data_IF_739376956996
#
_entry.id   IF_739376956996
#
_cell.length_a   1.000
_cell.length_b   1.000
_cell.length_c   1.000
_cell.angle_alpha   90.00
_cell.angle_beta   90.00
_cell.angle_gamma   90.00
#
_symmetry.space_group_name_H-M   'P 1'
#
loop_
_entity.id
_entity.type
_entity.pdbx_description
1 polymer ?
#
# COMPACT_ATOMS: atom_id res chain seq x y z
N UNK A 1 -24.10 35.14 -4.86
CA UNK A 1 -24.28 33.69 -5.53
C UNK A 1 -23.03 33.10 -6.02
N UNK A 2 -23.63 33.39 -7.26
CA UNK A 2 -22.61 32.60 -8.44
C UNK A 2 -20.74 32.08 -7.64
N UNK A 3 -20.33 32.91 -7.19
CA UNK A 3 -18.57 33.16 -6.46
C UNK A 3 -18.77 32.14 -5.07
N UNK A 4 -20.25 32.18 -4.69
CA UNK A 4 -19.97 31.51 -3.47
C UNK A 4 -20.10 29.61 -3.44
N UNK A 5 -20.93 29.80 -4.17
CA UNK A 5 -21.30 28.44 -5.27
C UNK A 5 -20.01 27.48 -6.00
N UNK A 6 -19.17 28.68 -6.48
CA UNK A 6 -17.79 28.33 -7.05
C UNK A 6 -16.75 27.94 -5.76
N UNK A 7 -16.71 28.96 -5.24
CA UNK A 7 -16.27 28.76 -3.94
C UNK A 7 -15.90 27.60 -2.73
N UNK A 8 -17.57 27.21 -2.61
CA UNK A 8 -17.85 25.83 -2.07
C UNK A 8 -17.58 24.51 -2.73
N UNK A 9 -17.83 24.99 -4.17
CA UNK A 9 -17.30 23.67 -5.14
C UNK A 9 -16.05 23.40 -5.23
N UNK A 10 -15.09 24.40 -4.89
CA UNK A 10 -13.75 24.16 -5.05
C UNK A 10 -13.15 23.36 -4.03
N UNK A 11 -13.99 24.11 -2.46
CA UNK A 11 -13.34 23.48 -1.37
C UNK A 11 -13.95 22.12 -1.17
N UNK A 12 -14.85 21.56 -1.15
CA UNK A 12 -15.44 19.94 -1.09
C UNK A 12 -14.47 19.56 -2.23
N UNK A 13 -14.44 19.83 -3.44
CA UNK A 13 -13.18 19.38 -4.39
C UNK A 13 -12.07 18.83 -3.72
N UNK A 14 -11.33 19.84 -2.75
CA UNK A 14 -10.04 20.14 -2.62
C UNK A 14 -10.29 19.32 -0.85
N UNK A 15 -11.22 19.31 -0.53
CA UNK A 15 -11.47 18.03 0.89
C UNK A 15 -11.81 16.88 0.46
N UNK A 16 -12.54 16.08 -0.46
CA UNK A 16 -12.00 14.65 -0.83
C UNK A 16 -10.95 14.52 -1.58
N UNK A 17 -9.95 15.68 -2.14
CA UNK A 17 -8.49 15.04 -2.46
C UNK A 17 -7.64 14.99 -1.27
N UNK A 18 -7.73 15.68 0.04
CA UNK A 18 -7.45 15.73 0.71
C UNK A 18 -7.30 14.26 1.81
N UNK A 19 -8.67 14.10 1.99
CA UNK A 19 -8.90 12.58 2.37
C UNK A 19 -8.33 11.15 1.78
N UNK A 20 -8.64 11.54 0.43
CA UNK A 20 -7.93 10.23 -0.40
C UNK A 20 -6.11 10.27 -0.17
N UNK A 21 -5.54 11.97 -0.40
CA UNK A 21 -3.91 11.39 0.01
C UNK A 21 -4.07 10.40 1.46
N UNK A 22 -4.73 11.36 2.28
CA UNK A 22 -4.52 10.96 3.82
C UNK A 22 -5.06 9.38 3.88
N UNK A 23 -5.81 8.52 3.10
CA UNK A 23 -6.23 7.56 3.06
C UNK A 23 -4.93 6.52 2.35
N UNK A 24 -4.39 7.24 1.29
CA UNK A 24 -3.07 6.57 0.91
C UNK A 24 -2.14 6.53 1.79
N UNK A 25 -1.57 7.58 2.16
CA UNK A 25 -0.63 7.76 3.36
C UNK A 25 -0.83 6.40 4.30
N UNK A 26 -1.93 6.64 5.03
CA UNK A 26 -2.21 5.76 6.29
C UNK A 26 -2.04 4.49 5.45
N UNK A 27 -2.84 3.73 4.66
CA UNK A 27 -2.46 2.29 4.47
C UNK A 27 -1.03 2.04 4.29
N UNK A 28 -0.13 2.77 3.13
CA UNK A 28 1.06 2.53 2.72
C UNK A 28 2.18 2.81 4.66
N UNK A 29 1.88 3.23 5.51
CA UNK A 29 2.55 3.65 6.56
C UNK A 29 2.23 2.35 7.78
N UNK A 30 1.21 2.18 7.21
CA UNK A 30 0.60 0.69 8.25
C UNK A 30 1.47 -0.61 7.97
N UNK A 31 1.27 -0.69 6.31
CA UNK A 31 1.86 -1.33 5.90
C UNK A 31 3.56 -1.59 5.83
N UNK A 32 4.10 -0.54 5.40
CA UNK A 32 5.48 -1.00 5.95
C UNK A 32 5.88 -0.87 7.51
N UNK A 33 5.20 -0.05 8.65
CA UNK A 33 5.60 -0.56 9.68
C UNK A 33 5.11 -1.77 9.95
N UNK A 34 4.08 -2.23 9.69
CA UNK A 34 3.80 -3.79 9.74
C UNK A 34 5.51 -4.90 9.29
N UNK A 35 5.72 -4.77 8.26
CA UNK A 35 6.72 -5.19 7.00
C UNK A 35 8.27 -5.21 8.34
N UNK A 36 8.31 -4.19 8.79
CA UNK A 36 9.80 -3.66 9.81
C UNK A 36 9.55 -3.54 11.30
N UNK A 37 8.23 -4.12 11.88
CA UNK A 37 8.44 -4.38 13.31
C UNK A 37 7.30 -6.07 13.26
N UNK A 38 7.05 -6.73 13.17
CA UNK A 38 5.98 -7.66 13.16
C UNK A 38 6.67 -8.87 12.58
N UNK A 39 7.59 -8.72 11.50
CA UNK A 39 8.58 -10.01 10.85
C UNK A 39 9.73 -10.34 11.31
N UNK A 40 10.19 -11.06 12.43
CA UNK A 40 10.95 -11.46 13.44
C UNK A 40 12.70 -11.37 11.87
N UNK A 41 13.60 -10.58 13.40
CA UNK A 41 14.81 -11.11 12.39
C UNK A 41 15.41 -12.32 11.71
N UNK A 42 14.88 -13.04 12.54
CA UNK A 42 15.43 -14.70 12.51
C UNK A 42 14.53 -15.38 11.31
N UNK A 43 13.75 -14.43 11.12
CA UNK A 43 13.27 -15.10 9.36
C UNK A 43 13.62 -14.32 8.12
N UNK A 44 14.71 -13.45 8.52
CA UNK A 44 15.62 -12.44 7.38
C UNK A 44 16.80 -13.50 7.36
N UNK A 45 16.90 -13.96 6.44
CA UNK A 45 18.55 -14.87 6.29
C UNK A 45 19.52 -13.94 6.12
N UNK A 46 19.46 -12.26 5.08
CA UNK A 46 20.60 -11.89 5.08
C UNK A 46 20.71 -10.98 6.28
N UNK A 47 21.76 -10.67 6.63
CA UNK A 47 21.62 -9.56 8.21
C UNK A 47 21.70 -7.82 7.42
N UNK A 48 22.17 -7.94 6.23
CA UNK A 48 21.64 -6.44 6.16
C UNK A 48 20.23 -6.46 5.78
N UNK A 49 19.62 -7.32 5.11
CA UNK A 49 18.24 -6.54 5.10
C UNK A 49 17.20 -6.67 6.05
N UNK A 50 17.84 -7.06 7.51
CA UNK A 50 17.43 -6.88 8.57
C UNK A 50 16.61 -5.19 9.97
N UNK A 51 17.63 -4.10 8.95
CA UNK A 51 17.48 -3.06 9.41
C UNK A 51 16.31 -2.51 8.93
N UNK A 52 16.14 -3.13 7.75
CA UNK A 52 14.96 -2.08 6.44
C UNK A 52 13.99 -3.11 6.17
N UNK A 53 13.91 -4.02 6.61
CA UNK A 53 12.28 -5.31 5.83
C UNK A 53 11.73 -4.85 5.20
N UNK A 54 10.82 -3.70 5.21
CA UNK A 54 10.12 -2.82 4.98
C UNK A 54 10.68 -2.65 3.09
N UNK A 55 11.99 -2.01 3.18
CA UNK A 55 12.53 -2.12 1.45
C UNK A 55 12.75 -2.66 1.11
N UNK A 56 12.76 -4.14 1.53
CA UNK A 56 13.11 -5.69 0.65
C UNK A 56 12.08 -6.52 0.92
N UNK A 57 11.19 -6.29 1.73
CA UNK A 57 10.11 -7.03 1.25
C UNK A 57 8.55 -6.31 0.79
N UNK A 58 8.61 -5.47 0.60
CA UNK A 58 7.89 -4.44 -0.62
C UNK A 58 7.57 -5.08 -1.77
N UNK A 59 8.86 -4.57 -2.33
CA UNK A 59 8.86 -5.28 -3.76
C UNK A 59 7.97 -6.47 -4.15
N UNK A 60 7.84 -7.25 -2.98
CA UNK A 60 7.43 -8.71 -2.93
C UNK A 60 5.87 -8.43 -2.93
N UNK A 61 5.83 -7.91 -2.04
CA UNK A 61 3.99 -7.43 -1.86
C UNK A 61 3.42 -6.86 -3.20
N UNK A 62 3.90 -6.13 -3.79
CA UNK A 62 3.68 -5.09 -4.97
C UNK A 62 3.20 -6.43 -5.91
N UNK A 63 4.73 -7.06 -6.37
CA UNK A 63 4.04 -7.90 -7.52
C UNK A 63 3.13 -8.78 -7.15
N UNK A 64 2.93 -9.40 -5.93
CA UNK A 64 1.99 -10.67 -6.18
C UNK A 64 0.43 -10.33 -5.58
N UNK A 65 0.54 -8.79 -5.48
CA UNK A 65 -0.47 -8.26 -5.00
C UNK A 65 -1.58 -7.71 -6.32
N UNK A 66 -0.61 -7.38 -7.27
CA UNK A 66 -1.05 -7.00 -8.54
C UNK A 66 -1.05 -7.84 -9.48
N UNK A 67 -1.23 -9.34 -9.39
CA UNK A 67 -1.04 -10.19 -10.20
C UNK A 67 -0.46 -10.53 -11.26
N UNK A 68 1.04 -9.92 -11.40
CA UNK A 68 2.49 -9.49 -12.08
C UNK A 68 2.56 -11.39 -12.13
N UNK A 69 3.47 -11.90 -13.59
CA UNK A 69 4.06 -12.96 -13.10
C UNK A 69 5.13 -12.86 -12.62
N UNK A 70 5.38 -12.93 -10.85
CA UNK A 70 6.42 -13.04 -9.62
C UNK A 70 7.30 -14.35 -9.67
N UNK A 71 8.44 -13.97 -9.75
CA UNK A 71 9.51 -15.04 -9.32
C UNK A 71 9.59 -15.88 -8.31
N UNK A 72 9.85 -16.92 -8.22
CA UNK A 72 9.72 -18.05 -6.76
C UNK A 72 10.29 -17.37 -5.21
N UNK A 73 11.58 -16.45 -5.55
CA UNK A 73 12.08 -15.68 -4.81
C UNK A 73 11.19 -14.50 -4.18
N UNK A 74 10.50 -14.39 -4.74
CA UNK A 74 9.18 -13.23 -4.69
C UNK A 74 8.27 -13.61 -3.73
N UNK A 75 8.09 -14.82 -4.29
CA UNK A 75 6.49 -15.78 -4.09
C UNK A 75 6.66 -16.09 -2.33
N UNK A 76 8.03 -16.65 -2.63
CA UNK A 76 8.48 -16.97 -0.61
C UNK A 76 8.29 -15.52 0.05
N UNK A 77 9.22 -14.68 -0.47
CA UNK A 77 9.28 -13.18 0.38
C UNK A 77 7.77 -12.99 0.80
N UNK A 78 6.80 -13.44 -0.35
CA UNK A 78 5.57 -12.58 -0.09
C UNK A 78 4.35 -13.09 0.72
N UNK A 79 4.99 -14.63 0.77
CA UNK A 79 4.43 -15.65 1.85
C UNK A 79 4.75 -15.32 3.14
N UNK A 80 5.94 -14.82 2.98
CA UNK A 80 6.08 -14.75 4.46
C UNK A 80 5.43 -13.51 5.21
N UNK A 81 5.43 -12.43 4.30
CA UNK A 81 4.80 -11.32 4.54
C UNK A 81 3.83 -11.48 4.75
N UNK A 82 3.18 -12.39 4.17
CA UNK A 82 1.08 -12.31 4.39
C UNK A 82 1.16 -13.03 5.66
N UNK A 83 2.29 -13.89 6.49
CA UNK A 83 2.23 -14.58 7.25
C UNK A 83 2.47 -13.42 8.80
N UNK A 84 2.79 -12.97 8.21
CA UNK A 84 3.05 -11.83 10.09
C UNK A 84 1.96 -10.11 9.33
N UNK A 85 1.47 -9.99 8.43
CA UNK A 85 1.34 -9.13 7.83
C UNK A 85 -0.31 -8.89 6.95
N UNK A 86 -0.93 -9.93 6.92
CA UNK A 86 -2.00 -10.29 6.28
C UNK A 86 -2.98 -9.38 6.52
N UNK A 87 -3.50 -8.78 7.29
CA UNK A 87 -4.39 -7.45 7.25
C UNK A 87 -4.35 -6.41 6.48
N UNK A 88 -2.81 -5.60 7.01
CA UNK A 88 -1.94 -4.20 6.20
C UNK A 88 -2.00 -5.14 4.71
N UNK A 89 -1.25 -6.17 4.11
CA UNK A 89 -1.92 -6.35 2.51
C UNK A 89 -2.77 -6.32 2.11
N UNK A 90 -3.86 -6.84 2.71
CA UNK A 90 -5.37 -7.13 2.16
C UNK A 90 -5.94 -5.39 2.06
N UNK A 91 -5.54 -4.87 3.05
CA UNK A 91 -6.11 -2.97 3.34
C UNK A 91 -4.52 -2.40 1.61
N UNK A 92 -3.98 -2.90 1.64
CA UNK A 92 -3.16 -2.10 0.78
C UNK A 92 -3.66 -2.66 -0.87
N UNK A 93 -3.83 -3.90 -0.74
CA UNK A 93 -4.57 -4.53 -2.07
C UNK A 93 -5.50 -4.02 -2.58
N UNK A 94 -6.65 -3.68 -1.32
CA UNK A 94 -7.95 -3.21 -1.49
C UNK A 94 -8.28 -1.47 -2.58
N UNK A 95 -7.37 -1.09 -1.45
CA UNK A 95 -6.65 0.51 -1.58
C UNK A 95 -6.19 0.36 -3.15
N UNK A 96 -5.23 -0.15 -3.78
CA UNK A 96 -4.77 -0.44 -4.76
C UNK A 96 -5.79 -0.46 -5.93
N UNK A 97 -6.76 -1.59 -6.02
CA UNK A 97 -7.60 -1.63 -6.74
C UNK A 97 -8.71 -0.71 -6.62
N UNK A 98 -8.82 -0.44 -5.83
CA UNK A 98 -9.91 0.99 -5.62
C UNK A 98 -9.62 2.07 -6.29
N UNK A 99 -7.68 2.44 -6.44
CA UNK A 99 -7.09 3.08 -7.50
C UNK A 99 -7.17 2.92 -8.68
N UNK A 100 -6.50 1.50 -9.19
CA UNK A 100 -6.70 1.17 -10.42
C UNK A 100 -8.16 1.49 -11.18
N UNK A 101 -9.26 1.05 -10.49
CA UNK A 101 -10.71 1.15 -10.91
C UNK A 101 -10.93 2.26 -11.11
N UNK A 102 -10.65 3.90 -10.44
CA UNK A 102 -10.82 4.75 -10.46
C UNK A 102 -10.70 5.72 -11.62
N UNK A 103 -8.85 4.82 -12.09
CA UNK A 103 -8.58 5.15 -13.45
C UNK A 103 -8.81 4.58 -14.38
N UNK A 104 -9.53 3.61 -14.59
CA UNK A 104 -9.97 3.02 -15.47
C UNK A 104 -11.76 3.38 -16.19
N UNK A 105 -12.53 3.85 -14.99
CA UNK A 105 -13.47 5.24 -15.18
C UNK A 105 -13.65 6.17 -15.77
N UNK A 106 -12.74 6.65 -16.35
CA UNK A 106 -12.25 7.94 -16.09
C UNK A 106 -11.88 8.11 -17.55
N UNK A 107 -12.78 7.13 -18.40
CA UNK A 107 -12.55 7.64 -19.63
C UNK A 107 -13.68 7.69 -20.71
#
# INVERSE_FOLDING_TARGET
MKLFTLLLVTLISFSAVCDEIKEGIDVNLKLLNCLDNKIPNSRIEDPEDRDAKSLFLLPSVIENTMENDSSNASKKLFALSMKYCEEEILFFKEYFEKQANRVAGGL
#
